data_IF_095351852808
#
_entry.id   IF_095351852808
#
_cell.length_a   1.000
_cell.length_b   1.000
_cell.length_c   1.000
_cell.angle_alpha   90.00
_cell.angle_beta   90.00
_cell.angle_gamma   90.00
#
_symmetry.space_group_name_H-M   'P 1'
#
loop_
_entity.id
_entity.type
_entity.pdbx_description
1 polymer ?
#
# COMPACT_ATOMS: atom_id res chain seq x y z
N UNK A 1 -67.79 34.57 9.44
CA UNK A 1 -67.12 34.54 8.79
C UNK A 1 -65.74 33.94 9.28
N UNK A 2 -64.82 32.92 9.30
CA UNK A 2 -63.93 33.00 9.83
C UNK A 2 -62.60 32.61 8.57
N UNK A 3 -61.25 33.87 8.65
CA UNK A 3 -60.74 33.51 7.46
C UNK A 3 -59.01 32.89 8.37
N UNK A 4 -59.48 31.64 7.44
CA UNK A 4 -58.08 30.82 7.88
C UNK A 4 -57.10 31.34 7.48
N UNK A 5 -55.70 31.68 8.20
CA UNK A 5 -54.80 32.22 7.81
C UNK A 5 -53.78 31.15 7.66
N UNK A 6 -53.51 30.51 6.33
CA UNK A 6 -52.04 29.78 5.79
C UNK A 6 -50.64 30.05 6.79
N UNK A 7 -50.31 30.03 7.45
CA UNK A 7 -49.33 29.92 7.79
C UNK A 7 -47.90 28.83 7.20
N UNK A 8 -47.45 29.21 5.82
CA UNK A 8 -46.51 27.94 5.26
C UNK A 8 -45.00 28.76 6.09
N UNK A 9 -44.68 27.24 6.94
CA UNK A 9 -43.64 27.45 7.69
C UNK A 9 -42.30 26.90 6.48
N UNK A 10 -41.65 27.91 5.85
CA UNK A 10 -40.76 27.92 5.14
C UNK A 10 -39.36 27.26 6.08
N UNK A 11 -39.24 25.93 5.65
CA UNK A 11 -37.64 25.44 6.54
C UNK A 11 -37.01 25.62 5.78
N UNK A 12 -36.01 26.16 6.08
CA UNK A 12 -34.70 26.30 5.54
C UNK A 12 -33.58 25.60 5.62
N UNK A 13 -33.45 24.52 4.65
CA UNK A 13 -32.46 23.35 5.05
C UNK A 13 -31.19 23.75 4.92
N UNK A 14 -30.12 23.75 6.24
CA UNK A 14 -29.22 23.98 5.81
C UNK A 14 -27.99 23.30 5.47
N UNK A 15 -27.68 23.31 4.18
CA UNK A 15 -26.58 22.64 3.22
C UNK A 15 -25.26 22.81 4.27
N UNK A 16 -25.08 21.75 5.13
CA UNK A 16 -23.69 21.39 5.89
C UNK A 16 -22.53 21.30 4.40
N UNK A 17 -22.07 21.87 4.20
CA UNK A 17 -20.84 22.28 3.35
C UNK A 17 -20.16 20.91 3.62
N UNK A 18 -19.82 20.23 2.96
CA UNK A 18 -18.81 18.82 2.90
C UNK A 18 -17.78 19.78 3.23
N UNK A 19 -17.07 19.87 3.76
CA UNK A 19 -15.54 20.05 3.87
C UNK A 19 -14.77 18.65 2.98
N UNK A 20 -14.49 19.66 1.97
CA UNK A 20 -13.42 18.57 1.08
C UNK A 20 -12.36 18.03 1.72
N UNK A 21 -12.54 16.71 2.12
CA UNK A 21 -11.39 15.67 2.94
C UNK A 21 -10.43 16.28 1.97
N UNK A 22 -8.95 17.02 2.35
CA UNK A 22 -7.59 16.78 1.42
C UNK A 22 -6.96 16.19 2.23
N UNK A 23 -6.53 14.94 1.37
CA UNK A 23 -5.52 13.66 2.05
C UNK A 23 -4.35 14.29 1.69
N UNK A 24 -3.47 13.98 2.98
CA UNK A 24 -1.98 13.90 3.51
C UNK A 24 -1.86 12.97 2.56
N UNK A 25 -0.57 13.16 1.58
CA UNK A 25 0.21 11.81 1.17
C UNK A 25 1.20 11.52 2.37
N UNK A 26 1.56 10.00 2.68
CA UNK A 26 2.33 9.39 3.18
C UNK A 26 3.24 8.55 2.06
N UNK A 27 4.70 8.96 1.67
CA UNK A 27 5.34 8.33 1.19
C UNK A 27 6.54 7.34 1.95
N UNK A 28 6.85 5.96 1.80
CA UNK A 28 7.61 4.66 2.09
C UNK A 28 8.24 4.30 1.02
N UNK A 29 9.80 4.21 1.30
CA UNK A 29 10.34 2.71 0.42
C UNK A 29 9.64 1.20 0.78
N UNK A 30 9.48 0.60 -0.13
CA UNK A 30 9.65 -0.91 0.28
C UNK A 30 10.52 -1.17 1.47
N UNK A 31 10.20 -2.66 2.10
CA UNK A 31 11.07 -2.71 2.92
C UNK A 31 12.12 -3.88 2.55
N UNK A 32 13.17 -3.95 3.66
CA UNK A 32 14.37 -4.53 3.23
C UNK A 32 14.59 -6.03 2.77
N UNK A 33 15.22 -5.90 1.58
CA UNK A 33 15.42 -6.90 0.59
C UNK A 33 16.91 -8.38 0.91
N UNK A 34 16.52 -9.16 0.35
CA UNK A 34 17.87 -10.05 -0.13
C UNK A 34 18.63 -10.03 -1.28
N UNK A 35 19.51 -10.38 -1.59
CA UNK A 35 20.06 -10.70 -2.13
C UNK A 35 19.50 -11.16 -3.85
N UNK A 36 18.65 -11.89 -3.62
CA UNK A 36 18.11 -12.03 -4.56
C UNK A 36 16.51 -11.32 -5.13
N UNK A 37 16.30 -10.27 -4.33
CA UNK A 37 16.06 -9.07 -4.39
C UNK A 37 14.64 -9.53 -3.97
N UNK A 38 14.06 -10.49 -3.09
CA UNK A 38 13.06 -10.65 -2.19
C UNK A 38 13.15 -10.03 -0.87
N UNK A 39 11.90 -10.07 -0.15
CA UNK A 39 11.92 -9.29 1.15
C UNK A 39 12.39 -10.27 2.12
N UNK A 40 13.53 -9.56 2.77
CA UNK A 40 14.14 -10.26 4.00
C UNK A 40 12.87 -10.64 4.99
N UNK A 41 14.13 -11.48 5.94
CA UNK A 41 13.48 -11.75 7.33
C UNK A 41 13.10 -10.39 8.08
N UNK A 42 14.37 -9.47 8.13
CA UNK A 42 14.09 -7.76 8.66
C UNK A 42 12.83 -7.02 8.42
N UNK A 43 12.99 -7.41 6.63
CA UNK A 43 12.06 -6.44 6.19
C UNK A 43 10.56 -7.56 6.31
N UNK A 44 10.34 -8.18 6.04
CA UNK A 44 9.03 -8.95 7.15
C UNK A 44 8.63 -8.64 8.15
N UNK A 45 9.65 -8.39 9.36
CA UNK A 45 9.49 -7.64 10.57
C UNK A 45 8.72 -5.62 10.32
N UNK A 46 9.45 -5.24 9.47
CA UNK A 46 9.64 -4.35 9.42
C UNK A 46 7.79 -4.05 8.96
N UNK A 47 7.27 -4.81 8.02
CA UNK A 47 5.79 -4.86 7.25
C UNK A 47 4.79 -4.97 8.70
N UNK A 48 5.32 -5.74 9.57
CA UNK A 48 4.46 -5.97 10.82
C UNK A 48 4.37 -4.69 11.81
N UNK A 49 5.65 -3.98 11.90
CA UNK A 49 5.60 -2.70 12.73
C UNK A 49 4.98 -2.05 11.49
N UNK A 50 4.47 -1.31 10.00
CA UNK A 50 3.91 -0.73 9.17
C UNK A 50 2.41 -1.15 9.65
N UNK A 51 2.02 -2.24 9.91
CA UNK A 51 0.50 -2.50 10.63
C UNK A 51 0.23 -2.00 11.46
N UNK A 52 0.89 -1.62 12.95
CA UNK A 52 0.82 -1.25 14.06
C UNK A 52 1.39 0.35 13.61
N UNK A 53 1.84 1.04 13.01
CA UNK A 53 2.37 2.57 12.83
C UNK A 53 1.32 2.86 12.02
N UNK A 54 0.66 2.40 11.32
CA UNK A 54 -0.46 2.75 9.93
C UNK A 54 -1.22 2.48 10.31
N UNK A 55 -1.97 1.38 11.17
CA UNK A 55 -3.03 0.80 11.84
C UNK A 55 -4.77 1.43 11.45
N UNK A 56 -5.32 1.33 12.23
CA UNK A 56 -6.98 1.96 12.06
C UNK A 56 -7.18 3.15 12.86
N UNK A 57 -6.31 2.83 14.35
CA UNK A 57 -6.65 4.16 14.83
C UNK A 57 -5.32 4.61 15.13
N UNK A 58 -4.55 4.95 14.11
CA UNK A 58 -3.43 5.58 14.02
C UNK A 58 -3.88 7.32 13.53
N UNK A 59 -2.83 8.24 13.68
CA UNK A 59 -3.12 9.50 13.69
C UNK A 59 -2.63 9.65 12.05
N UNK A 60 -2.21 8.24 11.37
CA UNK A 60 -1.94 8.47 10.28
C UNK A 60 -3.08 8.34 9.08
N UNK A 61 -4.08 7.72 9.67
CA UNK A 61 -5.46 7.52 8.72
C UNK A 61 -5.30 7.03 7.84
N UNK A 62 -4.60 5.56 7.40
CA UNK A 62 -4.40 5.78 6.19
C UNK A 62 -5.92 5.01 5.38
N UNK A 63 -6.73 5.37 4.66
CA UNK A 63 -7.73 5.14 3.75
C UNK A 63 -7.29 4.33 2.79
N UNK A 64 -6.37 4.55 1.49
CA UNK A 64 -6.03 4.31 0.55
C UNK A 64 -4.12 3.90 0.41
N UNK A 65 -4.06 2.84 -0.10
CA UNK A 65 -2.83 2.61 -0.80
C UNK A 65 -2.57 2.37 -2.03
N UNK A 66 -1.72 2.81 -2.55
CA UNK A 66 -1.12 3.24 -3.96
C UNK A 66 0.87 2.68 -4.06
N UNK A 67 0.45 1.47 -5.03
CA UNK A 67 1.87 1.31 -5.21
C UNK A 67 2.25 0.85 -6.81
N UNK A 68 3.56 0.83 -7.06
CA UNK A 68 3.82 0.66 -8.36
C UNK A 68 3.55 -1.02 -9.23
N UNK A 69 2.71 -0.69 -10.56
CA UNK A 69 2.84 -2.16 -10.45
C UNK A 69 3.56 -3.68 -10.66
N UNK A 70 3.56 -4.48 -9.96
CA UNK A 70 3.93 -5.51 -9.54
C UNK A 70 3.94 -6.29 -10.94
N UNK A 71 5.15 -6.75 -11.65
CA UNK A 71 4.81 -7.53 -12.60
C UNK A 71 5.38 -9.10 -12.22
N UNK A 72 4.70 -9.88 -13.06
CA UNK A 72 4.17 -11.17 -12.95
C UNK A 72 5.91 -11.65 -12.83
N UNK A 73 6.60 -13.17 -12.20
CA UNK A 73 7.70 -13.47 -12.40
C UNK A 73 8.87 -13.71 -10.99
N UNK A 74 10.08 -14.34 -11.38
CA UNK A 74 11.61 -15.11 -9.92
C UNK A 74 12.25 -14.14 -10.12
N UNK A 75 12.17 -13.37 -11.36
CA UNK A 75 13.69 -13.01 -11.10
C UNK A 75 14.07 -11.55 -10.29
N UNK A 76 15.00 -10.96 -10.13
CA UNK A 76 15.59 -10.55 -9.53
C UNK A 76 14.70 -8.54 -10.04
N UNK A 77 14.87 -8.54 -11.47
CA UNK A 77 13.86 -7.57 -12.20
C UNK A 77 12.59 -7.56 -11.41
N UNK A 78 11.56 -8.68 -11.79
CA UNK A 78 10.22 -9.07 -11.20
C UNK A 78 10.55 -8.51 -9.99
N UNK A 79 11.18 -8.94 -9.11
CA UNK A 79 11.45 -8.35 -7.58
C UNK A 79 10.93 -7.15 -7.08
N UNK A 80 12.06 -6.41 -8.20
CA UNK A 80 12.19 -4.68 -7.79
C UNK A 80 10.90 -4.15 -8.30
N UNK A 81 9.73 -4.53 -8.78
CA UNK A 81 8.21 -4.53 -8.82
C UNK A 81 7.50 -4.50 -8.11
N UNK A 82 7.72 -6.15 -7.78
CA UNK A 82 7.17 -6.39 -6.76
C UNK A 82 7.14 -6.23 -5.15
N UNK A 83 8.31 -5.52 -4.70
CA UNK A 83 8.55 -5.36 -3.11
C UNK A 83 7.42 -4.42 -2.59
N UNK A 84 7.35 -2.94 -3.12
CA UNK A 84 5.83 -2.20 -2.78
C UNK A 84 5.09 -3.00 -2.50
N UNK A 85 4.65 -3.87 -3.30
CA UNK A 85 2.67 -4.21 -3.16
C UNK A 85 3.48 -5.15 -2.18
N UNK A 86 4.65 -6.18 -1.90
CA UNK A 86 4.54 -6.87 -0.65
C UNK A 86 4.96 -6.44 0.70
N UNK A 87 5.32 -4.94 0.60
CA UNK A 87 5.60 -4.24 2.14
C UNK A 87 4.53 -3.74 2.26
N UNK A 88 3.38 -3.42 1.98
CA UNK A 88 2.05 -2.67 2.16
C UNK A 88 0.91 -4.15 2.07
N UNK A 89 0.97 -5.20 1.76
CA UNK A 89 0.43 -6.22 1.74
C UNK A 89 -0.37 -6.61 3.36
N UNK A 90 0.49 -6.63 4.47
CA UNK A 90 -0.12 -7.02 5.63
C UNK A 90 -0.82 -5.74 5.96
N UNK A 91 -0.75 -4.81 6.07
CA UNK A 91 -1.11 -3.41 6.81
C UNK A 91 -2.38 -3.40 5.57
N UNK A 92 -2.36 -3.20 4.35
CA UNK A 92 -4.10 -3.04 3.66
C UNK A 92 -4.97 -4.37 3.96
N UNK A 93 -4.37 -5.59 4.07
CA UNK A 93 -5.33 -7.06 4.77
C UNK A 93 -5.74 -6.24 6.33
N UNK A 94 -4.75 -6.12 7.18
CA UNK A 94 -5.41 -4.82 8.35
C UNK A 94 -6.44 -4.23 8.35
N UNK A 95 -5.91 -3.31 7.28
CA UNK A 95 -6.97 -1.96 7.05
C UNK A 95 -8.66 -2.75 6.52
N UNK A 96 -8.37 -3.63 6.08
CA UNK A 96 -9.82 -4.12 5.10
C UNK A 96 -9.51 -3.09 3.66
N UNK A 97 -8.65 -2.81 3.20
CA UNK A 97 -8.76 -1.88 2.19
C UNK A 97 -7.46 -2.95 0.95
N UNK A 98 -8.13 -2.43 -0.33
CA UNK A 98 -7.39 -2.93 -1.64
C UNK A 98 -6.07 -1.70 -1.81
N UNK A 99 -4.92 -2.55 -2.57
CA UNK A 99 -4.11 -1.68 -2.67
C UNK A 99 -4.19 -1.48 -4.31
N UNK A 100 -4.06 -0.33 -4.70
CA UNK A 100 -4.06 0.04 -5.99
C UNK A 100 -2.45 0.04 -6.79
N UNK A 101 -2.51 -0.56 -7.87
CA UNK A 101 -1.90 -0.44 -8.58
C UNK A 101 -1.53 0.16 -9.85
N UNK A 102 -1.61 1.16 -10.29
CA UNK A 102 -1.83 2.28 -11.82
C UNK A 102 -1.22 2.19 -12.62
N UNK A 103 -0.03 2.71 -11.88
CA UNK A 103 1.33 3.23 -12.85
C UNK A 103 2.44 2.32 -12.76
N UNK A 104 3.11 2.11 -14.18
CA UNK A 104 4.52 1.05 -13.87
C UNK A 104 5.94 1.98 -12.99
N UNK A 105 6.46 1.00 -12.55
CA UNK A 105 7.93 1.58 -11.53
C UNK A 105 8.43 2.73 -12.00
N UNK A 106 8.66 3.12 -13.39
CA UNK A 106 9.09 4.20 -14.14
C UNK A 106 8.12 5.51 -14.22
N UNK A 107 7.26 5.02 -13.96
CA UNK A 107 5.80 6.23 -14.38
C UNK A 107 5.80 6.85 -13.20
N UNK A 108 6.33 8.01 -12.41
CA UNK A 108 6.37 8.70 -11.24
C UNK A 108 5.15 9.76 -11.69
N UNK A 109 5.67 10.14 -13.11
CA UNK A 109 4.11 11.02 -13.05
C UNK A 109 2.46 10.32 -13.31
N UNK A 110 2.78 9.49 -13.44
CA UNK A 110 1.15 8.56 -13.43
C UNK A 110 0.65 8.91 -11.71
N UNK A 111 1.73 8.46 -11.40
CA UNK A 111 1.83 7.69 -9.69
C UNK A 111 1.52 9.48 -8.84
N UNK A 112 1.90 10.46 -9.24
CA UNK A 112 1.49 11.60 -8.69
C UNK A 112 0.35 11.99 -9.14
N UNK A 113 -0.01 11.92 -10.70
CA UNK A 113 -1.89 11.97 -10.83
C UNK A 113 -2.70 11.26 -10.44
N UNK A 114 -2.26 10.06 -10.34
CA UNK A 114 -3.57 8.97 -9.80
C UNK A 114 -3.56 9.43 -8.33
N UNK A 115 -2.88 9.85 -7.62
CA UNK A 115 -2.77 10.44 -5.71
C UNK A 115 -3.66 11.44 -6.08
N UNK A 116 -3.20 12.62 -7.07
CA UNK A 116 -4.21 13.99 -6.87
C UNK A 116 -5.76 13.64 -7.69
N UNK A 117 -5.71 12.62 -8.25
CA UNK A 117 -6.96 12.12 -8.27
C UNK A 117 -7.66 11.22 -7.05
N UNK A 118 -7.85 11.25 -6.21
CA UNK A 118 -8.16 10.53 -4.96
C UNK A 118 -8.90 11.47 -4.36
N UNK A 119 -10.34 11.22 -4.47
CA UNK A 119 -11.50 11.91 -3.87
C UNK A 119 -11.86 11.21 -2.62
N UNK A 120 -11.08 9.78 -2.36
CA UNK A 120 -11.93 9.51 -1.20
C UNK A 120 -11.52 9.42 0.36
N UNK A 121 -11.84 9.04 1.27
CA UNK A 121 -12.09 9.45 2.58
C UNK A 121 -10.76 9.35 2.90
N UNK A 122 -9.93 10.55 4.33
CA UNK A 122 -8.92 9.69 4.31
C UNK A 122 -7.23 10.36 3.89
N UNK A 123 -6.21 9.29 4.18
CA UNK A 123 -5.19 9.75 4.08
C UNK A 123 -4.70 9.17 3.33
N UNK A 124 -3.66 8.84 1.84
CA UNK A 124 -2.67 7.81 1.22
C UNK A 124 -1.74 7.49 1.84
N UNK A 125 -1.17 6.19 1.86
CA UNK A 125 -0.10 5.79 1.84
C UNK A 125 0.59 5.30 0.36
N UNK A 126 1.78 5.51 0.14
CA UNK A 126 2.37 5.34 -1.77
C UNK A 126 3.52 4.91 -1.41
N UNK A 127 3.97 3.47 -1.46
CA UNK A 127 4.82 2.42 -1.62
C UNK A 127 5.70 2.56 -2.67
N UNK A 128 6.74 2.88 -3.07
CA UNK A 128 7.52 2.58 -4.18
C UNK A 128 8.76 2.32 -4.58
N UNK A 129 9.38 2.29 -4.90
CA UNK A 129 10.92 2.01 -5.43
C UNK A 129 11.94 3.33 -4.62
N UNK A 130 12.62 3.31 -4.01
CA UNK A 130 13.24 4.90 -3.17
C UNK A 130 14.19 5.56 -4.74
N UNK A 131 14.45 5.61 -5.53
CA UNK A 131 15.40 6.16 -6.07
C UNK A 131 14.20 6.97 -6.91
N UNK A 132 13.01 6.37 -7.23
CA UNK A 132 11.53 7.18 -7.77
C UNK A 132 10.63 8.19 -6.84
N UNK A 133 10.81 7.33 -5.50
CA UNK A 133 9.78 8.19 -4.25
C UNK A 133 10.59 9.78 -4.40
N UNK A 134 11.47 10.17 -4.55
CA UNK A 134 11.30 11.89 -4.68
C UNK A 134 10.81 12.48 -5.91
N UNK A 135 10.73 11.86 -7.06
CA UNK A 135 10.20 12.50 -8.22
C UNK A 135 8.54 11.92 -8.28
N UNK A 136 7.98 10.73 -7.84
CA UNK A 136 6.11 10.83 -7.08
C UNK A 136 6.18 11.29 -6.29
N UNK A 137 7.11 11.78 -4.97
CA UNK A 137 6.61 13.33 -4.70
C UNK A 137 6.56 15.01 -5.18
N UNK A 138 7.67 14.93 -6.17
CA UNK A 138 7.54 15.96 -7.20
C UNK A 138 6.61 16.20 -7.96
N UNK A 139 5.75 14.66 -8.46
CA UNK A 139 4.73 14.89 -9.39
C UNK A 139 3.48 14.96 -8.66
N UNK A 140 3.01 14.75 -6.92
CA UNK A 140 1.97 15.37 -7.09
C UNK A 140 2.27 17.02 -6.16
N UNK A 141 3.41 17.78 -6.32
CA UNK A 141 3.56 18.70 -6.18
C UNK A 141 5.00 19.57 -5.32
N UNK A 142 5.65 18.86 -4.58
CA UNK A 142 6.76 18.41 -3.42
C UNK A 142 7.88 19.44 -4.25
N UNK A 143 8.23 20.67 -3.44
CA UNK A 143 9.57 21.41 -3.82
C UNK A 143 11.02 21.11 -2.78
N UNK A 144 11.77 21.06 -3.46
CA UNK A 144 13.01 20.64 -2.68
C UNK A 144 12.75 19.46 -1.98
N UNK A 145 12.29 18.27 -2.67
CA UNK A 145 12.19 17.26 -1.92
C UNK A 145 13.35 16.53 -1.93
N UNK A 146 14.20 15.43 -0.58
CA UNK A 146 15.42 15.25 -0.30
C UNK A 146 15.55 13.99 -1.02
N UNK A 147 16.39 13.31 -1.44
CA UNK A 147 16.74 12.15 -1.73
C UNK A 147 16.22 11.26 -1.19
N UNK A 148 16.10 10.30 -1.06
CA UNK A 148 15.57 9.20 -0.25
C UNK A 148 16.82 8.38 -0.08
N UNK A 149 17.84 7.94 1.05
CA UNK A 149 18.84 7.34 0.97
C UNK A 149 18.90 5.77 0.58
N UNK A 150 19.78 5.53 0.35
CA UNK A 150 19.82 3.82 0.19
C UNK A 150 19.64 3.28 1.21
N UNK A 151 20.42 3.66 2.49
CA UNK A 151 20.74 3.19 3.67
C UNK A 151 20.13 3.16 4.15
N UNK A 152 18.63 3.73 4.36
CA UNK A 152 17.39 4.02 5.15
C UNK A 152 16.29 3.08 4.30
N UNK A 153 15.34 2.56 4.89
CA UNK A 153 14.38 1.79 4.59
C UNK A 153 13.57 2.61 5.45
N UNK A 154 13.36 3.25 6.70
CA UNK A 154 12.39 3.60 7.87
C UNK A 154 11.95 5.08 7.91
N UNK A 155 12.13 5.45 6.22
CA UNK A 155 11.23 7.03 5.92
C UNK A 155 10.13 6.96 5.73
N UNK A 156 10.17 8.39 6.10
CA UNK A 156 8.35 8.44 5.73
C UNK A 156 8.58 10.16 5.13
N UNK A 157 8.53 10.27 3.75
CA UNK A 157 7.80 11.66 3.12
C UNK A 157 6.44 12.00 3.42
N UNK A 158 6.25 12.88 4.32
CA UNK A 158 5.04 13.74 4.91
C UNK A 158 4.96 14.86 4.06
N UNK A 159 3.75 14.57 3.23
CA UNK A 159 3.57 15.47 2.87
C UNK A 159 1.98 16.28 2.51
N UNK A 160 1.58 16.85 3.25
CA UNK A 160 0.36 17.66 3.52
C UNK A 160 0.00 18.32 2.78
N UNK A 161 -1.41 19.06 2.14
CA UNK A 161 -1.76 20.23 1.77
C UNK A 161 -0.64 21.18 1.99
N UNK A 162 -0.25 22.41 1.26
CA UNK A 162 -0.75 22.64 -0.44
C UNK A 162 0.61 21.22 -0.91
N UNK A 163 0.91 20.53 -0.40
CA UNK A 163 1.58 19.76 -0.97
C UNK A 163 2.99 19.82 -1.10
N UNK A 164 3.58 20.87 -1.44
CA UNK A 164 4.96 21.66 -2.03
C UNK A 164 5.96 21.47 -0.55
N UNK A 165 5.67 21.37 0.43
CA UNK A 165 6.64 21.15 2.05
C UNK A 165 6.32 19.57 2.05
N UNK A 166 8.00 18.93 1.82
CA UNK A 166 7.90 17.55 2.42
C UNK A 166 8.61 16.99 3.37
N UNK A 167 8.57 16.85 4.70
CA UNK A 167 9.16 16.40 5.78
C UNK A 167 9.33 15.46 5.79
N UNK A 168 10.23 14.47 6.50
CA UNK A 168 10.86 13.22 6.31
C UNK A 168 11.26 12.85 7.86
N UNK A 169 10.41 12.03 7.99
CA UNK A 169 10.83 11.37 9.70
C UNK A 169 11.19 9.92 9.39
N UNK A 170 11.62 9.31 10.80
CA UNK A 170 11.66 7.35 10.51
C UNK A 170 10.15 7.27 11.28
N UNK A 171 10.10 5.98 10.64
CA UNK A 171 8.97 5.16 11.49
C UNK A 171 9.28 4.53 12.71
N UNK A 172 10.36 4.84 13.31
CA UNK A 172 10.65 4.47 14.71
C UNK A 172 10.32 2.69 14.98
N UNK A 173 10.37 1.95 13.60
CA UNK A 173 10.30 0.50 14.13
C UNK A 173 10.84 -0.29 15.01
N UNK A 174 11.99 -0.05 15.26
CA UNK A 174 12.67 -0.75 16.34
C UNK A 174 12.05 -0.44 17.93
N UNK A 175 11.11 0.61 17.94
CA UNK A 175 11.19 1.75 19.56
C UNK A 175 9.63 0.77 19.49
N UNK A 176 9.09 0.37 18.46
CA UNK A 176 7.48 -0.14 18.19
C UNK A 176 7.63 -1.60 18.84
N UNK A 177 8.40 -2.36 18.26
CA UNK A 177 8.75 -3.53 18.69
C UNK A 177 8.96 -3.90 20.25
N UNK A 178 9.52 -2.71 20.71
CA UNK A 178 9.96 -3.01 21.91
C UNK A 178 8.98 -2.66 23.04
N UNK A 179 7.82 -1.91 23.22
CA UNK A 179 6.95 -1.37 24.09
C UNK A 179 5.94 -2.83 24.02
N UNK A 180 5.89 -3.73 22.89
CA UNK A 180 5.14 -4.86 23.43
C UNK A 180 6.01 -6.02 24.17
N UNK A 181 6.97 -5.96 24.39
CA UNK A 181 7.43 -6.96 25.41
C UNK A 181 7.52 -6.65 26.76
N UNK A 182 7.39 -5.49 27.31
CA UNK A 182 7.30 -5.02 28.82
C UNK A 182 6.00 -6.08 29.25
N UNK A 183 5.73 -6.96 29.42
CA UNK A 183 4.52 -7.80 29.99
C UNK A 183 4.86 -9.02 30.07
N UNK A 184 5.42 -9.14 31.31
CA UNK A 184 5.39 -10.59 32.32
C UNK A 184 6.71 -11.68 32.15
N UNK A 185 7.76 -11.01 33.39
CA UNK A 185 8.97 -11.73 33.57
C UNK A 185 9.06 -13.66 34.22
N UNK A 186 9.81 -14.13 33.63
CA UNK A 186 9.89 -15.55 34.45
C UNK A 186 9.25 -17.10 34.60
N UNK A 187 9.36 -18.26 34.06
CA UNK A 187 10.09 -19.14 34.47
C UNK A 187 10.71 -19.66 33.84
N UNK A 188 12.39 -19.67 34.28
CA UNK A 188 13.14 -21.27 33.49
C UNK A 188 12.66 -22.21 33.80
N UNK A 189 12.54 -23.36 33.00
CA UNK A 189 13.18 -24.71 33.28
C UNK A 189 13.22 -26.07 32.23
N UNK A 190 14.31 -26.42 32.34
CA UNK A 190 14.62 -27.97 32.07
C UNK A 190 14.59 -28.13 30.71
N UNK A 191 15.84 -28.51 30.03
CA UNK A 191 16.29 -28.97 28.69
C UNK A 191 15.65 -30.57 28.80
N UNK A 192 14.61 -31.47 28.35
CA UNK A 192 14.99 -32.90 27.86
C UNK A 192 14.96 -33.01 26.60
N UNK A 193 16.22 -33.97 26.19
CA UNK A 193 16.30 -34.23 24.95
C UNK A 193 15.26 -35.54 24.39
N UNK A 194 14.64 -35.09 22.94
CA UNK A 194 14.57 -36.55 22.98
C UNK A 194 14.47 -36.41 21.08
N UNK A 195 14.95 -37.16 20.42
CA UNK A 195 15.34 -37.35 19.43
C UNK A 195 13.80 -37.64 18.30
N UNK A 196 13.77 -37.21 17.29
CA UNK A 196 12.65 -38.08 16.70
C UNK A 196 13.15 -37.21 15.00
N UNK A 197 13.40 -38.53 13.93
CA UNK A 197 13.75 -38.93 12.72
C UNK A 197 12.75 -38.03 11.87
N UNK A 198 13.09 -37.47 10.83
CA UNK A 198 13.10 -37.70 9.21
C UNK A 198 11.93 -37.81 8.22
N UNK A 199 10.95 -36.35 7.82
CA UNK A 199 10.15 -37.12 6.56
C UNK A 199 10.10 -35.64 5.87
N UNK A 200 11.30 -35.56 4.50
CA UNK A 200 11.13 -34.66 3.85
C UNK A 200 9.43 -34.82 2.81
N UNK A 201 8.69 -33.26 2.88
CA UNK A 201 7.94 -33.50 2.22
C UNK A 201 8.19 -32.25 1.14
N UNK A 202 8.25 -32.57 0.21
CA UNK A 202 8.62 -31.67 -1.04
C UNK A 202 7.03 -30.92 -1.78
N UNK A 203 7.06 -29.95 -1.50
CA UNK A 203 5.73 -29.07 -1.72
C UNK A 203 5.38 -29.01 -3.18
N UNK A 204 4.65 -29.81 -3.94
CA UNK A 204 4.23 -29.56 -5.11
C UNK A 204 3.77 -28.63 -5.38
N UNK A 205 4.40 -27.52 -6.54
CA UNK A 205 3.70 -26.85 -7.23
C UNK A 205 2.28 -27.45 -7.72
N UNK A 206 1.17 -26.62 -7.75
CA UNK A 206 0.28 -26.77 -8.61
C UNK A 206 0.08 -25.45 -9.67
N UNK A 207 0.84 -25.59 -11.05
CA UNK A 207 0.12 -24.68 -11.95
C UNK A 207 -1.46 -24.91 -12.34
N UNK A 208 -2.36 -24.15 -12.27
CA UNK A 208 -3.54 -24.32 -13.82
C UNK A 208 -2.66 -24.15 -15.20
N UNK A 209 -2.81 -24.78 -15.86
CA UNK A 209 -2.65 -25.02 -17.30
C UNK A 209 -3.52 -23.95 -17.99
N UNK A 210 -4.14 -22.73 -18.54
CA UNK A 210 -5.03 -22.32 -19.72
C UNK A 210 -4.84 -23.10 -20.99
N UNK A 211 -5.71 -23.97 -21.42
CA UNK A 211 -5.58 -24.10 -22.72
C UNK A 211 -6.15 -23.00 -23.76
N UNK A 212 -5.65 -22.44 -24.64
CA UNK A 212 -6.21 -21.56 -25.83
C UNK A 212 -7.26 -22.59 -26.50
N UNK A 213 -8.43 -22.40 -26.26
CA UNK A 213 -9.57 -23.10 -27.55
C UNK A 213 -9.65 -22.00 -28.88
N UNK A 214 -8.82 -22.58 -29.67
CA UNK A 214 -9.16 -22.20 -31.41
C UNK A 214 -10.91 -22.45 -31.98
N UNK A 215 -11.82 -21.38 -31.86
CA UNK A 215 -13.35 -21.78 -32.45
C UNK A 215 -12.56 -20.97 -33.93
N UNK A 216 -12.20 -22.03 -34.68
CA UNK A 216 -12.56 -21.80 -36.34
C UNK A 216 -13.96 -21.52 -36.75
N UNK A 217 -14.80 -20.54 -36.61
CA UNK A 217 -15.48 -20.10 -37.92
C UNK A 217 -15.49 -20.25 -39.09
N UNK A 218 -15.79 -21.47 -39.80
CA UNK A 218 -16.03 -21.10 -41.25
C UNK A 218 -16.97 -20.46 -41.60
N UNK A 219 -17.40 -19.70 -42.56
CA UNK A 219 -18.55 -19.16 -43.15
C UNK A 219 -18.01 -19.58 -44.60
N UNK A 220 -19.32 -20.24 -45.53
CA UNK A 220 -19.42 -20.22 -46.48
C UNK A 220 -19.80 -19.46 -47.39
N UNK A 221 -18.76 -19.32 -48.90
CA UNK A 221 -19.71 -18.37 -49.52
C UNK A 221 -20.84 -18.94 -50.55
N UNK A 222 -21.76 -18.08 -51.11
CA UNK A 222 -22.49 -18.31 -51.77
C UNK A 222 -23.05 -17.43 -52.67
N UNK A 223 -22.13 -17.78 -53.74
CA UNK A 223 -22.46 -17.31 -55.30
C UNK A 223 -24.35 -17.96 -55.73
N UNK A 224 -24.45 -17.02 -56.33
CA UNK A 224 -25.90 -17.42 -57.33
C UNK A 224 -26.23 -15.90 -57.90
N UNK A 225 -26.14 -16.29 -59.48
CA UNK A 225 -26.29 -15.34 -60.34
C UNK A 225 -27.18 -13.74 -60.06
#
# INVERSE_FOLDING_TARGET
>A
MIKFVNLIAITAAATAAAAEKVPVYYLIRHAEKNTDGTISIQGQQREQCLVKLFGKSSKYNIQHIMVQTPYPGDSAEDHTTQRPYNTTLPLAESLGITIDHPCNYTDTSCAGQAALNYTGPGNVLIAWEHVHLPAVSKAIGGQDVPSYPDSHFDLIYNQPLPYTNVTVTSEDCAAIGAASMTGSSTTSATSTTAAASSANVARQANTPKWTCGIVAAGIAALISL
#
